data_IF_808464649253
#
_entry.id   IF_808464649253
#
_cell.length_a   1.000
_cell.length_b   1.000
_cell.length_c   1.000
_cell.angle_alpha   90.00
_cell.angle_beta   90.00
_cell.angle_gamma   90.00
#
_symmetry.space_group_name_H-M   'P 1'
#
loop_
_entity.id
_entity.type
_entity.pdbx_description
1 polymer ?
#
# COMPACT_ATOMS: atom_id res chain seq x y z
N UNK A 1 -7.89 -36.59 -52.03
CA UNK A 1 -7.69 -35.67 -51.98
C UNK A 1 -8.27 -35.10 -50.07
N UNK A 2 -9.18 -35.53 -49.74
CA UNK A 2 -9.86 -34.84 -48.58
C UNK A 2 -8.96 -36.06 -47.27
N UNK A 3 -8.79 -37.48 -47.41
CA UNK A 3 -7.99 -38.25 -46.96
C UNK A 3 -6.61 -38.36 -46.81
N UNK A 4 -5.95 -37.55 -47.50
CA UNK A 4 -4.64 -36.61 -48.16
C UNK A 4 -3.86 -36.08 -46.82
N UNK A 5 -5.35 -34.52 -47.26
CA UNK A 5 -4.92 -33.50 -46.25
C UNK A 5 -5.12 -33.92 -44.62
N UNK A 6 -5.96 -34.67 -43.95
CA UNK A 6 -6.37 -35.17 -42.58
C UNK A 6 -5.10 -35.93 -42.34
N UNK A 7 -4.65 -36.70 -43.32
CA UNK A 7 -3.15 -37.67 -43.31
C UNK A 7 -2.15 -36.91 -42.82
N UNK A 8 -1.70 -35.65 -43.54
CA UNK A 8 -0.87 -34.85 -43.41
C UNK A 8 -1.03 -33.95 -42.65
N UNK A 9 -1.96 -33.59 -42.31
CA UNK A 9 -2.39 -32.41 -40.63
C UNK A 9 -2.21 -33.63 -40.11
N UNK A 10 -2.42 -34.78 -39.28
CA UNK A 10 -2.05 -35.91 -38.46
C UNK A 10 -0.70 -36.12 -38.17
N UNK A 11 -0.07 -35.94 -39.72
CA UNK A 11 1.42 -36.45 -39.40
C UNK A 11 2.15 -35.37 -38.78
N UNK A 12 2.11 -33.98 -39.48
CA UNK A 12 2.42 -32.33 -38.97
C UNK A 12 2.29 -32.52 -37.47
N UNK A 13 0.52 -32.60 -37.05
CA UNK A 13 0.45 -32.49 -35.40
C UNK A 13 1.49 -33.52 -35.22
N UNK A 14 0.98 -34.71 -34.98
CA UNK A 14 2.15 -35.65 -34.37
C UNK A 14 3.45 -35.63 -34.15
N UNK A 15 4.01 -35.13 -35.74
CA UNK A 15 5.38 -35.20 -35.78
C UNK A 15 6.49 -33.89 -34.81
N UNK A 16 5.36 -32.60 -35.33
CA UNK A 16 5.18 -31.38 -34.43
C UNK A 16 5.36 -32.10 -32.64
N UNK A 17 4.35 -32.52 -32.23
CA UNK A 17 3.84 -32.45 -31.23
C UNK A 17 5.34 -33.94 -30.62
N UNK A 18 5.48 -34.61 -31.07
CA UNK A 18 6.62 -35.14 -30.87
C UNK A 18 8.10 -34.94 -30.86
N UNK A 19 8.52 -33.93 -31.34
CA UNK A 19 9.77 -33.45 -31.57
C UNK A 19 9.72 -32.23 -30.46
N UNK A 20 9.10 -32.16 -30.04
CA UNK A 20 8.93 -31.10 -28.91
C UNK A 20 9.30 -31.36 -27.85
N UNK A 21 10.52 -31.78 -27.85
CA UNK A 21 11.56 -32.37 -26.30
C UNK A 21 10.67 -32.06 -25.06
N UNK A 22 10.49 -32.97 -24.13
CA UNK A 22 9.23 -32.85 -22.97
C UNK A 22 10.09 -31.39 -22.31
N UNK A 23 11.13 -31.27 -22.21
CA UNK A 23 11.95 -30.44 -21.09
C UNK A 23 12.52 -29.12 -22.07
N UNK A 24 11.09 -29.05 -23.45
CA UNK A 24 11.21 -27.44 -23.99
C UNK A 24 10.52 -27.00 -23.38
N UNK A 25 8.79 -27.88 -23.28
CA UNK A 25 7.42 -27.66 -22.02
C UNK A 25 7.83 -27.19 -21.69
N UNK A 26 8.72 -27.65 -20.47
CA UNK A 26 8.94 -27.81 -19.32
C UNK A 26 9.11 -26.51 -18.37
N UNK A 27 9.75 -25.88 -19.10
CA UNK A 27 11.26 -24.18 -19.25
C UNK A 27 10.27 -23.47 -20.03
N UNK A 28 9.86 -23.27 -21.27
CA UNK A 28 9.55 -22.08 -21.73
C UNK A 28 8.10 -21.45 -21.17
N UNK A 29 7.07 -23.13 -21.05
CA UNK A 29 5.60 -22.34 -20.75
C UNK A 29 5.65 -21.72 -19.31
N UNK A 30 6.15 -21.89 -18.58
CA UNK A 30 6.39 -20.91 -17.39
C UNK A 30 7.14 -19.83 -17.36
N UNK A 31 8.24 -20.16 -18.58
CA UNK A 31 8.77 -18.30 -18.74
C UNK A 31 7.82 -17.56 -19.35
N UNK A 32 7.42 -18.13 -20.17
CA UNK A 32 5.87 -17.23 -21.04
C UNK A 32 4.86 -16.81 -20.72
N UNK A 33 4.68 -17.51 -19.34
CA UNK A 33 3.68 -17.25 -18.52
C UNK A 33 4.28 -16.07 -17.40
N UNK A 34 5.41 -16.22 -16.69
CA UNK A 34 6.02 -14.88 -15.79
C UNK A 34 6.05 -14.11 -16.76
N UNK A 35 6.56 -13.65 -18.60
CA UNK A 35 6.59 -12.63 -18.98
C UNK A 35 5.28 -11.92 -19.55
N UNK A 36 3.96 -12.93 -19.35
CA UNK A 36 2.65 -12.42 -19.33
C UNK A 36 2.48 -11.85 -17.93
N UNK A 37 2.45 -12.26 -17.00
CA UNK A 37 2.40 -11.53 -15.73
C UNK A 37 2.76 -10.36 -15.51
N UNK A 38 4.12 -10.03 -16.15
CA UNK A 38 4.91 -8.89 -15.97
C UNK A 38 4.40 -7.38 -16.70
N UNK A 39 4.07 -8.17 -17.68
CA UNK A 39 3.22 -7.67 -18.89
C UNK A 39 1.57 -6.91 -18.17
N UNK A 40 0.94 -7.37 -17.68
CA UNK A 40 0.21 -7.48 -16.44
C UNK A 40 0.19 -6.48 -15.46
N UNK A 41 1.65 -6.81 -15.01
CA UNK A 41 1.97 -5.85 -13.64
C UNK A 41 2.56 -4.57 -14.13
N UNK A 42 2.77 -4.19 -15.03
CA UNK A 42 3.63 -3.14 -16.37
C UNK A 42 1.74 -2.39 -16.47
N UNK A 43 0.89 -3.45 -17.51
CA UNK A 43 -0.55 -2.41 -17.52
C UNK A 43 -1.20 -1.94 -16.26
N UNK A 44 -0.99 -2.40 -15.32
CA UNK A 44 -1.80 -2.58 -13.96
C UNK A 44 -1.17 -1.00 -13.41
N UNK A 45 0.03 -0.75 -13.03
CA UNK A 45 1.17 0.50 -13.10
C UNK A 45 0.44 1.35 -13.95
N UNK A 46 0.65 1.13 -15.00
CA UNK A 46 0.04 2.66 -15.86
C UNK A 46 -1.32 2.90 -15.52
N UNK A 47 -2.43 1.85 -15.36
CA UNK A 47 -3.57 2.08 -15.11
C UNK A 47 -4.04 2.83 -13.95
N UNK A 48 -2.98 2.37 -13.00
CA UNK A 48 -3.12 2.68 -11.43
C UNK A 48 -2.80 4.02 -11.26
N UNK A 49 -1.50 4.50 -12.11
CA UNK A 49 -1.02 6.11 -12.01
C UNK A 49 -2.00 6.87 -12.87
N UNK A 50 -2.29 6.77 -14.19
CA UNK A 50 -3.68 7.39 -14.77
C UNK A 50 -5.06 7.63 -14.28
N UNK A 51 -5.26 6.63 -13.87
CA UNK A 51 -6.50 6.85 -12.78
C UNK A 51 -6.37 7.87 -11.46
N UNK A 52 -5.03 7.50 -10.68
CA UNK A 52 -4.72 8.74 -9.05
C UNK A 52 -4.61 9.94 -10.38
N UNK A 53 -3.98 10.46 -10.80
CA UNK A 53 -3.59 12.12 -11.39
C UNK A 53 -4.81 12.39 -11.39
N UNK A 54 -5.59 13.19 -10.74
CA UNK A 54 -5.46 14.06 -10.20
C UNK A 54 -5.01 15.24 -11.10
N UNK A 55 -5.70 15.75 -11.85
CA UNK A 55 -4.82 17.02 -12.69
C UNK A 55 -4.62 17.96 -11.67
N UNK A 56 -3.19 18.05 -11.52
CA UNK A 56 -2.62 19.01 -10.39
C UNK A 56 -3.53 20.19 -9.97
N UNK A 57 -4.06 20.14 -8.98
CA UNK A 57 -4.85 21.68 -8.47
C UNK A 57 -4.16 22.99 -8.92
N UNK A 58 -3.07 22.53 -9.08
CA UNK A 58 -2.44 23.99 -9.06
C UNK A 58 -2.66 24.44 -10.66
N UNK A 59 -3.14 23.64 -11.63
CA UNK A 59 -3.63 24.47 -12.70
C UNK A 59 -5.16 24.84 -12.52
N UNK A 60 -5.82 24.63 -11.50
CA UNK A 60 -6.82 24.93 -11.32
C UNK A 60 -7.17 26.20 -10.07
N UNK A 61 -6.14 26.41 -9.22
CA UNK A 61 -6.07 27.44 -8.46
C UNK A 61 -5.04 28.40 -8.82
N UNK A 62 -4.43 28.66 -9.94
CA UNK A 62 -4.19 29.37 -10.67
C UNK A 62 -4.50 30.11 -11.38
N UNK A 63 -5.76 29.62 -12.04
CA UNK A 63 -6.86 30.02 -12.86
C UNK A 63 -7.77 30.36 -11.98
N UNK A 64 -8.22 30.29 -10.64
CA UNK A 64 -9.65 30.46 -9.38
C UNK A 64 -9.19 31.00 -8.25
N UNK A 65 -7.90 31.43 -8.20
CA UNK A 65 -8.10 33.31 -7.35
C UNK A 65 -9.30 33.68 -6.89
N UNK A 66 -10.09 33.44 -8.53
CA UNK A 66 -11.25 34.57 -8.20
C UNK A 66 -12.96 33.96 -7.84
N UNK A 67 -12.44 32.18 -7.76
CA UNK A 67 -13.91 31.90 -7.63
C UNK A 67 -14.17 31.00 -5.84
N UNK A 68 -13.09 30.75 -5.35
CA UNK A 68 -13.45 30.31 -3.64
C UNK A 68 -13.79 31.76 -2.89
N UNK A 69 -15.12 31.99 -2.82
CA UNK A 69 -15.57 33.07 -1.49
C UNK A 69 -14.99 31.97 -0.59
N UNK A 70 -13.77 32.81 0.42
CA UNK A 70 -13.43 32.41 1.74
C UNK A 70 -14.49 31.57 2.68
N UNK A 71 -15.68 32.78 2.76
CA UNK A 71 -16.51 32.20 3.79
C UNK A 71 -17.61 31.27 3.34
N UNK A 72 -17.10 30.56 2.03
CA UNK A 72 -18.13 29.54 1.73
C UNK A 72 -17.20 27.79 2.33
N UNK A 73 -16.55 28.21 2.57
CA UNK A 73 -15.51 26.68 3.04
C UNK A 73 -15.86 25.82 4.35
N UNK A 74 -16.34 24.70 3.99
CA UNK A 74 -16.91 24.56 5.15
C UNK A 74 -15.94 24.37 6.11
N UNK A 75 -15.91 23.68 7.74
CA UNK A 75 -15.61 23.74 8.99
C UNK A 75 -14.72 22.48 8.40
N UNK A 76 -13.23 22.10 9.28
CA UNK A 76 -12.72 21.07 9.00
C UNK A 76 -11.84 20.73 10.55
N UNK A 77 -12.57 19.47 11.29
CA UNK A 77 -11.81 19.34 11.94
C UNK A 77 -10.56 17.72 11.43
N UNK A 78 -9.37 18.24 11.88
CA UNK A 78 -8.25 17.36 11.94
C UNK A 78 -8.01 16.83 13.36
N UNK A 79 -8.01 15.45 12.68
CA UNK A 79 -7.65 14.17 14.15
C UNK A 79 -6.68 13.51 13.90
N UNK A 80 -5.41 13.62 14.92
CA UNK A 80 -4.80 13.23 15.02
C UNK A 80 -4.67 12.23 16.02
N UNK A 81 -4.46 11.21 15.62
CA UNK A 81 -4.35 9.91 17.01
C UNK A 81 -2.09 9.86 16.94
N UNK A 82 -1.99 10.10 18.36
CA UNK A 82 -0.49 9.80 18.46
C UNK A 82 -0.08 9.22 19.38
N UNK A 83 1.28 8.28 19.39
CA UNK A 83 1.40 7.47 20.54
C UNK A 83 3.09 6.97 20.12
N UNK A 84 4.21 7.35 20.98
CA UNK A 84 5.33 7.23 20.83
C UNK A 84 5.53 7.65 19.64
N UNK A 85 5.62 9.01 19.30
CA UNK A 85 5.74 9.68 17.71
C UNK A 85 6.59 10.65 17.91
N UNK A 86 7.91 11.01 19.50
CA UNK A 86 8.45 11.99 19.35
C UNK A 86 9.18 12.44 17.97
N UNK A 87 10.05 12.00 17.36
CA UNK A 87 10.41 12.10 15.86
C UNK A 87 9.47 12.54 14.63
N UNK A 88 8.16 12.58 14.60
CA UNK A 88 7.77 13.16 13.88
C UNK A 88 6.70 13.98 14.17
N UNK A 89 6.04 14.04 15.23
CA UNK A 89 4.47 14.51 15.74
C UNK A 89 5.06 16.09 15.42
N UNK A 90 6.04 16.58 15.73
CA UNK A 90 6.70 17.85 15.63
C UNK A 90 6.15 18.54 14.06
N UNK A 91 7.06 17.74 13.26
CA UNK A 91 7.20 18.22 11.65
C UNK A 91 5.34 17.97 11.37
N UNK A 92 4.43 17.10 12.10
CA UNK A 92 2.77 16.65 11.64
C UNK A 92 2.48 18.19 12.03
N UNK A 93 2.39 18.36 13.17
CA UNK A 93 1.55 19.96 13.45
C UNK A 93 1.67 20.81 13.26
N UNK A 94 3.04 21.29 12.67
CA UNK A 94 3.66 22.59 12.08
C UNK A 94 2.75 22.33 10.94
N UNK A 95 3.15 21.59 10.08
CA UNK A 95 2.47 21.31 8.97
C UNK A 95 1.13 21.41 8.41
N UNK A 96 0.23 21.57 9.42
CA UNK A 96 -1.30 21.22 9.81
C UNK A 96 -1.73 22.63 10.13
N UNK A 97 -1.10 23.14 11.52
CA UNK A 97 -0.88 24.40 11.66
C UNK A 97 -0.87 25.83 10.46
N UNK A 98 0.37 25.14 9.74
CA UNK A 98 0.49 26.16 9.09
C UNK A 98 -0.25 25.97 7.28
N UNK A 99 -1.34 25.11 6.77
CA UNK A 99 -2.41 25.06 6.32
C UNK A 99 -3.14 26.41 5.53
N UNK A 100 -2.75 26.51 4.52
CA UNK A 100 -3.62 27.88 3.57
C UNK A 100 -5.15 27.27 3.76
N UNK A 101 -5.91 27.17 4.73
CA UNK A 101 -7.20 27.06 4.79
C UNK A 101 -7.85 27.32 5.86
N UNK A 102 -8.94 28.52 5.82
CA UNK A 102 -9.48 29.35 6.68
C UNK A 102 -10.32 28.76 7.78
N UNK A 103 -10.94 27.49 7.58
CA UNK A 103 -11.65 27.64 8.85
C UNK A 103 -11.31 25.51 9.55
N UNK A 104 -9.88 26.07 9.78
CA UNK A 104 -9.48 24.10 10.43
C UNK A 104 -9.44 24.77 12.44
N UNK A 105 -9.93 23.41 12.83
CA UNK A 105 -9.94 22.62 13.61
C UNK A 105 -8.99 21.34 13.90
N UNK A 106 -7.84 21.42 14.96
CA UNK A 106 -6.56 20.18 15.17
C UNK A 106 -6.94 20.15 16.23
N UNK A 107 -6.39 18.67 15.89
CA UNK A 107 -7.63 17.74 17.82
C UNK A 107 -6.36 16.78 17.85
N UNK A 108 -5.34 16.43 18.68
CA UNK A 108 -3.93 15.90 18.80
C UNK A 108 -4.32 15.18 20.05
N UNK A 109 -4.40 14.20 19.88
CA UNK A 109 -4.87 12.76 20.91
C UNK A 109 -3.52 12.06 21.06
N UNK A 110 -2.76 12.25 22.40
CA UNK A 110 -2.10 11.56 22.86
C UNK A 110 -2.22 10.43 23.86
N UNK A 111 -2.34 8.68 23.09
CA UNK A 111 -2.71 7.70 23.54
C UNK A 111 -1.72 7.33 24.69
N UNK A 112 -1.69 7.78 25.78
CA UNK A 112 -0.57 7.30 26.43
C UNK A 112 1.15 7.34 26.28
N UNK A 113 1.38 7.93 25.59
CA UNK A 113 2.82 8.35 25.32
C UNK A 113 4.06 7.97 25.99
N UNK A 114 5.00 7.10 26.16
CA UNK A 114 6.28 7.22 26.95
C UNK A 114 7.38 7.76 26.90
N UNK A 115 7.30 8.55 25.34
CA UNK A 115 8.49 9.21 25.31
C UNK A 115 7.95 10.74 25.02
N UNK A 116 8.85 11.49 24.44
CA UNK A 116 8.61 12.93 24.61
C UNK A 116 7.38 13.95 23.72
N UNK A 117 6.94 12.48 23.10
CA UNK A 117 5.59 13.13 22.08
C UNK A 117 4.40 14.10 22.60
N UNK A 118 4.15 13.61 23.66
CA UNK A 118 3.12 14.58 24.44
C UNK A 118 4.15 16.25 24.86
N UNK A 119 5.07 16.35 25.18
CA UNK A 119 5.66 17.37 25.48
C UNK A 119 5.64 18.40 24.45
N UNK A 120 6.09 17.67 23.19
CA UNK A 120 6.17 17.89 22.06
C UNK A 120 5.30 18.94 21.64
N UNK A 121 3.95 18.33 21.68
CA UNK A 121 2.62 18.48 21.29
C UNK A 121 2.15 20.01 21.70
N UNK A 122 2.67 19.91 23.49
CA UNK A 122 2.12 20.91 24.40
C UNK A 122 3.26 22.24 23.39
N UNK A 123 4.58 21.93 23.93
CA UNK A 123 5.63 22.81 22.79
C UNK A 123 5.01 23.89 22.08
N UNK A 124 4.05 23.02 20.95
CA UNK A 124 3.39 23.15 19.94
C UNK A 124 2.42 24.57 19.76
N UNK A 125 1.12 24.00 20.53
CA UNK A 125 0.14 24.53 21.25
C UNK A 125 0.74 25.48 21.72
N UNK A 126 1.58 25.83 22.82
CA UNK A 126 2.15 27.41 23.18
C UNK A 126 2.74 28.21 22.00
N UNK A 127 3.92 27.51 21.08
CA UNK A 127 4.08 28.19 20.19
C UNK A 127 2.78 28.86 19.36
N UNK A 128 1.77 28.24 18.96
CA UNK A 128 0.61 28.74 18.08
C UNK A 128 -0.25 29.61 18.55
N UNK A 129 -0.31 29.48 19.80
CA UNK A 129 -1.62 30.13 20.84
C UNK A 129 -1.06 31.51 21.12
N UNK A 130 0.38 32.15 20.56
CA UNK A 130 0.99 33.65 20.80
C UNK A 130 0.77 33.83 19.41
N UNK A 131 0.32 33.26 18.31
CA UNK A 131 0.14 34.25 17.17
C UNK A 131 -1.02 34.54 17.04
N UNK A 132 -1.60 35.41 16.43
CA UNK A 132 -2.56 36.40 15.93
C UNK A 132 -3.04 35.57 14.38
N UNK A 133 -4.03 35.16 14.00
CA UNK A 133 -4.48 34.53 13.15
C UNK A 133 -4.05 32.83 12.58
N UNK A 134 -3.75 32.30 13.85
CA UNK A 134 -3.28 30.75 13.61
C UNK A 134 -4.43 29.83 14.17
N UNK A 135 -4.19 28.86 13.36
CA UNK A 135 -5.85 27.61 14.11
C UNK A 135 -5.18 27.26 15.43
N UNK A 136 -6.63 27.05 16.03
CA UNK A 136 -7.02 26.22 17.17
C UNK A 136 -5.93 24.50 17.52
N UNK A 137 -4.98 24.30 18.36
CA UNK A 137 -4.64 22.97 18.40
C UNK A 137 -5.23 22.96 19.77
N UNK A 138 -6.16 21.53 19.93
CA UNK A 138 -6.21 21.27 20.97
C UNK A 138 -5.54 20.09 21.31
N UNK A 139 -5.38 19.84 22.65
CA UNK A 139 -4.62 18.19 22.98
C UNK A 139 -6.01 17.93 23.98
N UNK A 140 -5.70 16.16 23.37
CA UNK A 140 -6.47 15.43 24.70
C UNK A 140 -5.76 14.47 24.91
N UNK A 141 -5.11 13.89 26.33
CA UNK A 141 -4.71 13.22 26.79
C UNK A 141 -5.45 11.82 27.33
N UNK A 142 -4.97 10.63 26.81
CA UNK A 142 -5.79 9.61 27.03
C UNK A 142 -4.97 8.48 27.93
N UNK A 143 -5.30 8.19 29.16
CA UNK A 143 -4.58 7.55 30.11
C UNK A 143 -5.03 5.98 29.98
N UNK A 144 -5.61 5.66 29.45
CA UNK A 144 -6.54 4.02 29.46
C UNK A 144 -6.94 4.30 28.35
N UNK A 145 -7.27 3.05 27.79
CA UNK A 145 -8.31 2.11 26.50
C UNK A 145 -8.90 0.83 26.89
N UNK A 146 -10.47 0.97 26.59
CA UNK A 146 -10.78 -0.20 26.64
C UNK A 146 -10.18 -1.14 26.00
N UNK A 147 -10.07 -2.71 26.81
CA UNK A 147 -9.63 -3.99 26.21
C UNK A 147 -10.12 -3.82 24.70
N UNK A 148 -11.87 -3.88 24.36
CA UNK A 148 -11.78 -4.09 23.16
C UNK A 148 -11.51 -3.15 22.00
N UNK A 149 -10.78 -2.30 22.10
CA UNK A 149 -10.27 -1.01 21.48
C UNK A 149 -9.21 -1.24 20.98
N UNK A 150 -8.67 -0.79 19.73
CA UNK A 150 -7.30 -0.64 19.23
C UNK A 150 -6.48 0.84 19.83
N UNK A 151 -5.65 0.93 20.27
CA UNK A 151 -5.16 2.40 20.73
C UNK A 151 -5.59 3.28 19.72
N UNK A 152 -5.03 3.44 18.16
CA UNK A 152 -5.41 3.94 17.19
C UNK A 152 -6.99 4.52 17.06
N UNK A 153 -7.94 3.49 16.85
CA UNK A 153 -9.25 3.37 17.21
C UNK A 153 -9.88 4.12 17.94
N UNK A 154 -9.15 4.08 19.46
CA UNK A 154 -9.70 4.23 20.75
C UNK A 154 -9.43 6.07 20.51
N UNK A 155 -7.94 6.42 20.11
CA UNK A 155 -7.74 7.89 19.84
C UNK A 155 -8.30 8.74 19.12
N UNK A 156 -8.69 8.21 18.11
CA UNK A 156 -9.16 8.38 16.99
C UNK A 156 -10.78 8.76 17.19
N UNK A 157 -11.44 7.86 17.92
CA UNK A 157 -12.75 7.74 18.46
C UNK A 157 -13.06 9.13 19.44
N UNK A 158 -11.74 9.37 20.64
CA UNK A 158 -11.89 10.17 21.69
C UNK A 158 -11.65 11.83 20.62
N UNK A 159 -11.01 11.83 19.60
CA UNK A 159 -10.71 13.06 19.31
C UNK A 159 -11.85 13.28 18.29
N UNK A 160 -12.48 12.87 17.40
CA UNK A 160 -13.95 12.87 16.89
C UNK A 160 -15.27 13.18 17.69
N UNK A 161 -14.97 12.39 18.92
CA UNK A 161 -15.91 13.21 19.72
C UNK A 161 -15.76 14.23 20.33
N UNK A 162 -14.28 14.87 20.52
CA UNK A 162 -14.46 16.32 21.10
C UNK A 162 -14.34 17.12 19.37
N UNK A 163 -14.40 16.80 18.83
CA UNK A 163 -14.73 17.65 17.35
C UNK A 163 -15.94 18.17 17.07
N UNK A 164 -16.12 19.16 16.12
CA UNK A 164 -17.85 20.14 15.97
C UNK A 164 -17.76 19.85 14.73
N UNK A 165 -17.23 19.89 14.14
CA UNK A 165 -17.25 20.20 12.55
C UNK A 165 -18.11 19.64 11.27
N UNK A 166 -18.38 19.91 10.62
CA UNK A 166 -19.53 18.95 9.60
C UNK A 166 -18.54 17.83 8.58
N UNK A 167 -17.00 18.14 8.71
CA UNK A 167 -16.16 17.72 7.73
C UNK A 167 -14.98 17.03 8.83
N UNK A 168 -15.07 15.66 8.67
CA UNK A 168 -13.95 15.34 9.83
C UNK A 168 -12.83 14.51 8.61
N UNK A 169 -11.19 15.40 9.33
CA UNK A 169 -10.39 14.71 8.60
C UNK A 169 -9.50 14.26 9.32
N UNK A 170 -9.16 12.90 9.04
CA UNK A 170 -8.00 11.47 10.16
C UNK A 170 -6.91 11.46 9.59
N UNK A 171 -5.67 11.84 10.01
CA UNK A 171 -4.30 11.71 9.97
C UNK A 171 -3.22 11.01 10.44
N UNK A 172 -2.35 10.64 9.77
CA UNK A 172 -1.51 9.85 11.03
C UNK A 172 -0.14 11.11 11.73
N UNK A 173 0.37 10.11 12.56
CA UNK A 173 1.25 11.61 12.89
C UNK A 173 2.93 11.61 12.47
N UNK A 174 3.09 10.48 11.87
CA UNK A 174 3.98 10.55 11.28
C UNK A 174 4.52 11.08 9.57
N UNK A 175 3.33 11.68 9.43
CA UNK A 175 2.96 12.55 7.66
C UNK A 175 3.29 13.98 7.99
N UNK A 176 3.58 14.37 6.56
CA UNK A 176 3.53 16.02 6.84
C UNK A 176 2.77 16.41 5.51
N UNK A 177 2.10 17.25 5.49
CA UNK A 177 1.05 17.81 4.74
C UNK A 177 1.65 19.48 4.23
N UNK A 178 1.63 19.39 2.66
CA UNK A 178 1.57 20.52 2.05
C UNK A 178 1.05 21.39 2.23
N UNK A 179 1.06 22.56 2.29
CA UNK A 179 0.83 24.13 2.97
C UNK A 179 -1.24 23.99 2.06
N UNK A 180 -0.77 23.27 0.79
CA UNK A 180 -2.13 23.44 0.15
C UNK A 180 -3.17 22.20 0.18
N UNK A 181 -2.83 21.51 0.92
CA UNK A 181 -3.13 19.93 1.16
C UNK A 181 -4.26 20.52 1.23
N UNK A 182 -5.00 20.57 2.36
CA UNK A 182 -6.51 20.73 2.81
C UNK A 182 -7.37 21.38 2.11
N UNK A 183 -6.84 22.62 1.36
CA UNK A 183 -7.71 23.46 0.04
C UNK A 183 -7.95 22.67 -0.71
N UNK A 184 -7.04 22.01 -1.55
CA UNK A 184 -6.86 20.77 -2.50
C UNK A 184 -7.69 20.24 -2.41
N UNK A 185 -7.84 19.05 -1.05
CA UNK A 185 -8.69 18.22 -0.91
C UNK A 185 -10.07 18.59 -0.84
N UNK A 186 -10.88 19.52 -0.57
CA UNK A 186 -11.79 19.76 0.34
C UNK A 186 -12.33 20.55 -1.44
N UNK A 187 -11.56 21.30 -2.42
CA UNK A 187 -12.18 21.78 -3.58
C UNK A 187 -12.58 20.41 -4.06
N UNK A 188 -11.62 19.78 -4.24
CA UNK A 188 -11.75 18.03 -4.82
C UNK A 188 -13.27 17.60 -4.72
N UNK A 189 -13.26 17.30 -2.88
CA UNK A 189 -14.48 16.59 -2.32
C UNK A 189 -16.19 17.35 -2.86
N UNK A 190 -15.85 18.85 -2.79
CA UNK A 190 -16.83 19.78 -3.30
C UNK A 190 -17.35 19.76 -5.15
N UNK A 191 -16.43 19.94 -5.64
CA UNK A 191 -16.70 19.13 -7.08
C UNK A 191 -17.72 18.57 -7.63
N UNK A 192 -16.46 17.26 -6.97
CA UNK A 192 -17.07 15.89 -7.15
C UNK A 192 -18.23 15.49 -6.85
N UNK A 193 -18.67 16.22 -5.43
CA UNK A 193 -19.45 15.57 -4.92
C UNK A 193 -19.60 14.45 -4.32
N UNK A 194 -18.38 14.15 -3.38
CA UNK A 194 -17.52 12.85 -2.84
C UNK A 194 -17.93 12.50 -1.44
N UNK A 195 -18.56 11.81 -0.37
CA UNK A 195 -18.89 11.71 0.52
C UNK A 195 -17.48 11.19 1.39
N UNK A 196 -16.89 10.52 0.97
CA UNK A 196 -15.42 10.01 1.42
C UNK A 196 -14.62 10.24 0.59
N UNK A 197 -13.13 10.95 0.66
CA UNK A 197 -12.04 11.39 -0.30
C UNK A 197 -10.83 10.84 0.72
N UNK A 198 -9.86 9.70 -0.05
CA UNK A 198 -9.05 9.57 0.77
C UNK A 198 -7.54 9.45 -0.24
N UNK A 199 -6.37 9.75 0.37
CA UNK A 199 -5.06 10.36 -0.60
C UNK A 199 -4.11 9.07 -0.43
N UNK A 200 -3.70 9.02 -1.88
CA UNK A 200 -2.47 7.94 -1.54
C UNK A 200 -1.11 9.04 -1.71
N UNK A 201 -0.40 9.05 -0.75
CA UNK A 201 0.74 9.84 -0.22
C UNK A 201 1.90 9.21 -1.35
N UNK A 202 3.29 10.34 -0.60
CA UNK A 202 4.35 9.99 -1.24
C UNK A 202 4.79 9.50 -0.01
N UNK A 203 5.40 8.09 0.16
CA UNK A 203 6.06 7.74 0.76
C UNK A 203 7.65 7.61 0.78
N UNK A 204 8.48 8.09 1.74
CA UNK A 204 9.45 8.42 2.10
C UNK A 204 9.86 7.45 2.47
N UNK A 205 11.64 7.04 1.19
CA UNK A 205 12.00 5.64 1.56
C UNK A 205 13.45 5.90 1.74
N UNK A 206 13.62 6.22 3.27
CA UNK A 206 15.10 6.58 4.03
C UNK A 206 15.70 5.22 3.69
N UNK A 207 15.53 4.53 4.14
CA UNK A 207 16.70 3.28 3.98
C UNK A 207 17.35 2.54 2.81
N UNK A 208 18.15 1.50 3.10
CA UNK A 208 18.78 1.34 1.43
C UNK A 208 17.48 -0.03 1.44
N UNK A 209 17.30 -0.91 2.30
CA UNK A 209 16.43 -1.91 2.06
C UNK A 209 14.82 -1.87 1.58
N UNK A 210 14.37 -0.34 2.13
CA UNK A 210 12.92 -0.25 1.64
C UNK A 210 13.00 0.64 0.29
N UNK A 211 14.39 1.21 -0.36
CA UNK A 211 14.70 1.48 -1.44
C UNK A 211 14.60 0.00 -2.56
N UNK A 212 15.07 -1.12 -2.11
CA UNK A 212 14.97 -1.98 -3.10
C UNK A 212 13.83 -2.70 -3.22
N UNK A 213 13.33 -3.02 -2.12
CA UNK A 213 11.88 -3.66 -1.24
C UNK A 213 10.85 -3.35 -1.61
N UNK A 214 10.48 -1.91 -1.31
CA UNK A 214 9.13 -1.15 -1.62
C UNK A 214 8.34 -1.26 -2.97
N UNK A 215 9.53 -0.68 -3.57
CA UNK A 215 8.97 -0.87 -5.31
C UNK A 215 8.17 -1.79 -5.42
N UNK A 216 9.19 -3.37 -5.47
CA UNK A 216 8.32 -4.39 -5.58
C UNK A 216 7.15 -4.70 -4.49
N UNK A 217 6.85 -4.56 -3.71
CA UNK A 217 5.99 -4.67 -3.02
C UNK A 217 4.74 -3.91 -3.45
N UNK A 218 4.71 -2.63 -3.79
CA UNK A 218 3.72 -2.16 -4.20
C UNK A 218 2.85 -2.40 -5.61
N UNK A 219 4.12 -2.78 -6.80
CA UNK A 219 2.71 -3.61 -7.79
C UNK A 219 3.26 -4.97 -7.58
N UNK A 220 3.58 -5.44 -6.56
CA UNK A 220 2.64 -6.65 -6.23
C UNK A 220 0.91 -6.18 -5.63
N UNK A 221 1.13 -5.34 -4.82
CA UNK A 221 -0.22 -4.51 -3.90
C UNK A 221 -1.09 -4.22 -4.77
N UNK A 222 -0.45 -3.54 -5.94
CA UNK A 222 -1.46 -2.93 -7.45
C UNK A 222 -2.47 -4.10 -8.11
N UNK A 223 -1.42 -4.94 -8.34
CA UNK A 223 -1.34 -6.22 -9.13
C UNK A 223 -3.06 -7.24 -8.52
N UNK A 224 -2.29 -7.66 -7.23
CA UNK A 224 -3.08 -8.84 -6.86
C UNK A 224 -4.05 -8.54 -5.66
N UNK A 225 -3.81 -7.51 -5.44
CA UNK A 225 -4.70 -6.84 -4.17
C UNK A 225 -5.46 -5.76 -3.99
N UNK A 226 -4.73 -4.72 -3.70
CA UNK A 226 -5.77 -3.30 -4.05
C UNK A 226 -5.50 -2.35 -5.03
N UNK A 227 -6.02 -3.24 -5.91
CA UNK A 227 -5.86 -1.68 -7.34
C UNK A 227 -6.82 -0.79 -7.12
N UNK A 228 -6.39 0.48 -7.04
CA UNK A 228 -7.36 1.88 -6.82
C UNK A 228 -8.11 1.80 -7.76
N UNK A 229 -8.37 1.59 -8.53
CA UNK A 229 -9.21 1.45 -9.94
C UNK A 229 -10.70 0.63 -9.40
N UNK A 230 -10.27 -0.15 -8.45
CA UNK A 230 -11.35 -1.15 -7.67
C UNK A 230 -11.95 -0.80 -6.61
N UNK A 231 -11.16 -0.03 -6.00
CA UNK A 231 -11.53 1.33 -4.80
C UNK A 231 -12.86 2.19 -5.33
N UNK A 232 -12.55 2.95 -6.33
CA UNK A 232 -13.22 3.97 -6.58
C UNK A 232 -14.44 3.58 -8.06
N UNK A 233 -14.10 2.15 -8.18
CA UNK A 233 -15.51 1.85 -8.83
C UNK A 233 -16.91 1.08 -7.63
N UNK A 234 -18.08 1.71 -7.72
CA UNK A 234 -18.67 1.47 -6.64
C UNK A 234 -19.43 -0.35 -6.46
N UNK A 235 -18.97 -0.72 -8.04
CA UNK A 235 -19.50 -2.02 -7.89
C UNK A 235 -18.70 -3.08 -7.24
N UNK A 236 -17.49 -2.73 -7.19
CA UNK A 236 -16.42 -3.48 -6.49
C UNK A 236 -16.61 -3.56 -5.29
N UNK A 237 -16.16 -4.89 -4.23
CA UNK A 237 -16.34 -5.07 -3.09
C UNK A 237 -15.23 -4.47 -2.11
N UNK A 238 -13.59 -4.35 -3.04
CA UNK A 238 -12.36 -3.92 -2.48
C UNK A 238 -12.90 -2.48 -2.09
N UNK A 239 -12.10 -1.96 -1.24
CA UNK A 239 -12.30 -0.83 -0.25
C UNK A 239 -11.66 -0.78 0.43
N UNK A 240 -10.43 0.32 0.67
CA UNK A 240 -9.75 0.98 1.82
C UNK A 240 -9.47 2.09 2.00
N UNK A 241 -8.90 3.02 3.40
CA UNK A 241 -8.32 4.18 3.12
C UNK A 241 -6.84 4.43 3.64
N UNK A 242 -6.78 5.20 3.19
CA UNK A 242 -5.21 5.32 3.46
C UNK A 242 -5.23 5.82 5.36
N UNK A 243 -4.77 5.28 6.27
CA UNK A 243 -4.90 5.80 7.26
C UNK A 243 -4.48 7.13 7.45
N UNK A 244 -3.02 7.35 6.52
CA UNK A 244 -2.45 8.79 6.41
C UNK A 244 -3.20 10.23 6.36
N UNK A 245 -4.49 9.99 5.71
CA UNK A 245 -5.05 11.00 5.04
C UNK A 245 -6.60 10.82 4.47
N UNK A 246 -7.33 10.97 5.25
CA UNK A 246 -8.70 10.63 4.25
C UNK A 246 -10.09 11.21 5.03
N UNK A 247 -10.60 12.17 4.02
CA UNK A 247 -11.77 13.15 4.81
C UNK A 247 -13.04 12.60 4.55
N UNK A 248 -13.78 12.81 5.62
CA UNK A 248 -15.21 12.52 5.56
C UNK A 248 -16.06 12.99 6.10
N UNK A 249 -17.41 12.89 5.88
CA UNK A 249 -18.61 13.73 6.05
C UNK A 249 -19.17 13.49 7.53
N UNK A 250 -19.13 14.27 8.18
CA UNK A 250 -19.52 13.58 9.79
C UNK A 250 -20.79 12.90 9.71
N UNK A 251 -22.37 13.66 8.99
CA UNK A 251 -23.61 12.82 9.15
C UNK A 251 -22.70 10.70 8.41
N UNK A 252 -21.97 10.79 7.11
CA UNK A 252 -21.14 9.57 6.92
C UNK A 252 -20.81 8.72 7.74
N UNK A 253 -19.70 9.32 8.81
CA UNK A 253 -19.04 9.09 9.75
C UNK A 253 -19.71 8.16 10.69
N UNK A 254 -20.91 9.03 11.33
CA UNK A 254 -21.75 8.75 12.26
C UNK A 254 -22.28 7.32 11.35
N UNK A 255 -23.00 7.29 10.33
CA UNK A 255 -24.18 6.66 9.83
C UNK A 255 -23.52 5.41 9.61
N UNK A 256 -21.92 5.13 9.06
CA UNK A 256 -20.96 4.04 9.21
C UNK A 256 -21.19 3.32 10.81
N UNK A 257 -21.51 3.92 11.63
CA UNK A 257 -21.21 3.68 12.98
C UNK A 257 -19.33 3.91 13.78
N UNK A 258 -19.44 5.18 13.28
CA UNK A 258 -17.84 5.76 13.71
C UNK A 258 -16.56 4.74 13.65
N UNK A 259 -15.87 4.67 14.39
CA UNK A 259 -14.50 3.84 14.74
C UNK A 259 -14.99 2.83 15.68
N UNK A 260 -16.66 3.13 16.39
CA UNK A 260 -17.10 2.36 17.38
C UNK A 260 -17.01 1.17 16.67
N UNK A 261 -17.89 1.06 15.46
CA UNK A 261 -18.58 -0.34 14.60
C UNK A 261 -17.01 -1.07 14.32
N UNK A 262 -15.70 -1.05 14.11
CA UNK A 262 -14.54 -1.30 13.62
C UNK A 262 -13.29 -1.32 15.02
N UNK A 263 -13.91 -1.03 16.55
CA UNK A 263 -12.78 -0.97 17.54
C UNK A 263 -11.35 -2.13 18.01
N UNK A 264 -11.79 -3.04 17.45
CA UNK A 264 -11.09 -4.20 17.21
C UNK A 264 -10.28 -4.07 16.07
N UNK A 265 -10.28 -3.66 15.25
CA UNK A 265 -9.57 -4.02 13.79
C UNK A 265 -8.35 -3.16 14.06
N UNK A 266 -7.00 -4.06 13.35
CA UNK A 266 -5.78 -3.76 13.36
C UNK A 266 -5.31 -3.19 12.03
N UNK A 267 -6.10 -3.21 10.96
CA UNK A 267 -6.56 -2.48 9.42
C UNK A 267 -8.10 -1.81 9.81
N UNK A 268 -8.17 -0.83 10.80
CA UNK A 268 -9.15 -0.15 11.10
C UNK A 268 -9.81 0.76 9.43
N UNK A 269 -8.67 1.09 8.96
CA UNK A 269 -8.67 1.59 7.73
C UNK A 269 -9.47 0.91 6.51
N UNK A 270 -9.17 -0.06 6.24
CA UNK A 270 -9.35 -1.10 5.42
C UNK A 270 -10.88 -1.72 5.74
N UNK A 271 -11.01 -1.66 7.62
CA UNK A 271 -12.65 -1.99 8.30
C UNK A 271 -13.47 -0.76 7.89
N UNK A 272 -13.27 -0.19 7.54
CA UNK A 272 -13.96 1.40 7.93
C UNK A 272 -14.42 1.72 6.10
N UNK A 273 -13.48 1.60 5.53
CA UNK A 273 -13.69 1.61 3.66
C UNK A 273 -14.89 0.28 3.46
N UNK A 274 -14.33 -0.62 3.85
CA UNK A 274 -15.34 -1.71 3.73
C UNK A 274 -16.78 -1.11 4.30
N UNK A 275 -17.54 -0.62 4.98
CA UNK A 275 -18.21 -0.62 5.76
C UNK A 275 -18.91 0.62 5.01
N UNK A 276 -18.11 2.05 4.69
CA UNK A 276 -18.42 2.93 4.02
C UNK A 276 -19.06 2.62 2.86
N UNK A 277 -18.13 1.61 1.93
CA UNK A 277 -18.95 1.57 0.36
C UNK A 277 -20.17 0.40 0.37
N UNK A 278 -19.99 -0.22 1.00
CA UNK A 278 -21.71 -0.97 1.38
C UNK A 278 -22.31 -0.42 1.90
N UNK A 279 -22.43 0.95 2.67
CA UNK A 279 -23.41 1.30 2.83
C UNK A 279 -23.63 2.58 1.80
N UNK A 280 -23.28 2.16 0.06
CA UNK A 280 -23.80 2.75 -0.29
C UNK A 280 -23.05 4.29 -0.79
N UNK A 281 -22.38 4.77 0.31
CA UNK A 281 -21.31 6.40 -0.42
C UNK A 281 -20.49 5.99 -1.18
N UNK A 282 -20.41 7.76 -1.90
CA UNK A 282 -19.32 7.18 -2.37
C UNK A 282 -17.77 7.84 -2.23
N UNK A 283 -16.76 6.63 -1.88
CA UNK A 283 -15.50 6.78 -1.63
C UNK A 283 -14.93 6.93 -2.95
N UNK A 284 -13.90 7.62 -3.00
CA UNK A 284 -12.82 7.67 -3.70
C UNK A 284 -10.90 8.16 -2.83
N UNK A 285 -10.37 7.31 -3.93
CA UNK A 285 -9.29 6.87 -3.50
C UNK A 285 -8.47 8.07 -4.28
N UNK A 286 -7.75 9.27 -3.89
CA UNK A 286 -6.72 9.51 -5.50
C UNK A 286 -5.61 10.02 -4.73
N UNK A 287 -4.15 10.41 -5.79
CA UNK A 287 -2.78 10.37 -5.79
C UNK A 287 -2.67 11.76 -5.26
N UNK A 288 -2.37 11.61 -4.11
CA UNK A 288 -1.64 13.44 -3.54
C UNK A 288 -0.21 13.40 -2.93
N UNK A 289 0.29 12.52 -4.00
CA UNK A 289 1.76 12.44 -3.88
C UNK A 289 2.28 13.96 -3.98
N UNK A 290 2.46 14.82 -4.37
CA UNK A 290 2.49 15.90 -4.06
C UNK A 290 2.50 16.80 -2.68
N UNK A 291 1.04 16.53 -2.13
CA UNK A 291 0.46 17.23 -1.14
C UNK A 291 0.63 16.30 -0.08
N UNK A 292 0.78 14.78 0.20
CA UNK A 292 1.11 14.45 1.54
C UNK A 292 2.23 13.62 1.30
N UNK A 293 3.14 13.16 2.68
CA UNK A 293 4.41 12.89 2.93
C UNK A 293 3.97 11.82 4.15
N UNK A 294 4.49 10.56 3.80
CA UNK A 294 4.37 9.37 4.67
C UNK A 294 6.16 9.08 4.86
N UNK A 295 6.38 8.64 6.01
CA UNK A 295 7.73 7.90 6.25
C UNK A 295 7.03 6.48 6.59
N UNK A 296 7.28 5.52 5.50
CA UNK A 296 6.98 4.15 6.00
C UNK A 296 7.99 3.58 6.77
N UNK A 297 9.34 3.74 6.32
CA UNK A 297 9.59 2.91 7.37
C UNK A 297 11.54 3.82 7.91
N UNK A 298 11.92 3.89 9.29
CA UNK A 298 12.99 4.60 9.40
C UNK A 298 14.36 3.71 9.30
N UNK A 299 14.20 2.76 9.26
CA UNK A 299 15.58 1.39 9.15
C UNK A 299 15.03 0.18 8.58
N UNK A 300 15.56 -0.76 8.70
CA UNK A 300 15.29 -1.72 8.24
C UNK A 300 14.29 -2.62 9.87
N UNK A 301 15.06 -2.25 10.77
CA UNK A 301 13.65 -2.95 12.26
C UNK A 301 12.33 -2.42 11.83
N UNK A 302 11.75 -1.25 11.43
CA UNK A 302 10.72 -0.50 11.41
C UNK A 302 10.02 -1.35 10.05
N UNK A 303 10.78 -1.55 9.21
CA UNK A 303 10.58 -2.04 7.51
C UNK A 303 10.02 -3.02 7.81
N UNK A 304 10.57 -4.13 8.55
CA UNK A 304 10.64 -5.42 8.46
C UNK A 304 8.96 -5.74 9.75
N UNK A 305 9.02 -4.90 11.01
CA UNK A 305 7.97 -4.97 11.53
C UNK A 305 6.76 -4.26 10.95
N UNK A 306 7.07 -3.39 9.97
CA UNK A 306 6.11 -2.69 9.46
C UNK A 306 5.32 -4.09 8.05
N UNK A 307 6.28 -4.51 7.53
CA UNK A 307 5.78 -5.90 6.70
C UNK A 307 5.41 -7.10 7.07
N UNK A 308 5.57 -7.63 8.56
CA UNK A 308 4.66 -8.68 9.42
C UNK A 308 3.25 -7.95 9.89
N UNK A 309 3.44 -6.65 10.32
CA UNK A 309 2.27 -6.05 10.67
C UNK A 309 1.48 -6.07 9.79
N UNK A 310 1.45 -6.13 8.15
CA UNK A 310 0.40 -6.19 7.10
C UNK A 310 0.17 -7.54 6.96
N UNK A 311 0.77 -8.75 6.70
CA UNK A 311 1.08 -9.77 6.58
C UNK A 311 0.19 -10.47 6.96
N UNK A 312 0.83 -10.55 8.45
CA UNK A 312 -0.10 -11.12 9.44
C UNK A 312 -1.48 -11.04 9.63
N UNK A 313 -2.44 -10.03 9.74
CA UNK A 313 -3.54 -9.80 9.91
C UNK A 313 -4.49 -10.55 8.14
N UNK A 314 -3.49 -9.97 6.93
CA UNK A 314 -4.07 -10.22 5.68
C UNK A 314 -4.22 -11.87 5.59
N UNK A 315 -2.94 -13.06 6.62
CA UNK A 315 -3.01 -14.01 6.52
C UNK A 315 -4.40 -14.47 7.69
N UNK A 316 -4.73 -14.13 8.44
CA UNK A 316 -5.33 -14.78 9.00
C UNK A 316 -6.73 -14.22 8.63
N UNK A 317 -7.11 -13.46 8.18
CA UNK A 317 -8.38 -12.87 7.49
C UNK A 317 -8.28 -14.05 6.28
N UNK A 318 -7.41 -13.93 4.86
CA UNK A 318 -7.50 -14.37 3.76
C UNK A 318 -6.31 -15.17 3.45
N UNK A 319 -5.69 -16.44 3.75
CA UNK A 319 -5.02 -17.35 3.95
C UNK A 319 -4.33 -17.62 2.29
N UNK A 320 -5.25 -17.48 1.49
CA UNK A 320 -5.24 -17.89 0.28
C UNK A 320 -4.55 -16.62 -0.69
N UNK A 321 -5.21 -15.18 -0.14
CA UNK A 321 -4.38 -14.77 -1.04
C UNK A 321 -2.95 -14.47 -0.55
N UNK A 322 -2.58 -14.20 0.69
CA UNK A 322 -1.29 -14.24 1.33
C UNK A 322 0.05 -15.87 0.50
N UNK A 323 -0.71 -17.02 0.77
CA UNK A 323 -0.05 -17.77 -0.23
C UNK A 323 -0.08 -17.56 -1.43
N UNK A 324 -0.99 -16.73 -2.31
CA UNK A 324 -0.49 -16.62 -3.94
C UNK A 324 0.47 -15.79 -4.02
N UNK A 325 0.28 -14.65 -3.28
CA UNK A 325 1.26 -13.48 -3.24
C UNK A 325 2.39 -14.08 -2.97
N UNK A 326 2.43 -15.04 -2.08
CA UNK A 326 4.10 -15.71 -1.34
C UNK A 326 5.04 -16.20 -3.01
N UNK A 327 3.66 -17.39 -3.13
CA UNK A 327 4.03 -17.69 -4.48
C UNK A 327 4.63 -16.59 -5.95
N UNK A 328 3.43 -15.81 -5.99
CA UNK A 328 3.65 -14.77 -7.02
C UNK A 328 5.00 -14.13 -7.13
N UNK A 329 5.14 -13.59 -5.57
CA UNK A 329 6.81 -13.38 -5.71
C UNK A 329 7.47 -14.18 -5.90
N UNK A 330 7.55 -15.94 -5.23
CA UNK A 330 8.96 -16.05 -5.80
C UNK A 330 9.15 -16.55 -7.01
N UNK A 331 8.34 -17.18 -7.23
CA UNK A 331 7.98 -17.72 -8.93
C UNK A 331 8.41 -16.58 -10.12
N UNK A 332 7.81 -15.47 -9.92
CA UNK A 332 7.82 -14.34 -10.75
C UNK A 332 9.46 -13.68 -10.48
N UNK A 333 9.55 -13.04 -9.64
CA UNK A 333 10.45 -12.40 -9.37
C UNK A 333 11.84 -13.07 -8.82
N UNK A 334 12.03 -13.72 -7.68
CA UNK A 334 13.03 -14.15 -7.26
C UNK A 334 13.67 -15.63 -7.95
N UNK A 335 12.63 -16.38 -8.37
CA UNK A 335 13.20 -17.30 -9.30
C UNK A 335 13.83 -17.40 -10.74
N UNK A 336 13.21 -16.79 -11.29
CA UNK A 336 13.24 -16.18 -12.50
C UNK A 336 14.98 -15.31 -12.77
N UNK A 337 15.32 -14.78 -11.72
CA UNK A 337 16.61 -14.02 -11.78
C UNK A 337 17.69 -14.38 -10.35
N UNK A 338 17.06 -15.52 -9.55
CA UNK A 338 18.50 -15.96 -8.45
C UNK A 338 18.66 -17.30 -9.23
N UNK A 339 17.57 -18.07 -9.59
CA UNK A 339 17.81 -19.47 -10.32
C UNK A 339 18.19 -19.19 -11.49
N UNK A 340 16.74 -19.20 -12.53
CA UNK A 340 16.71 -19.39 -13.79
C UNK A 340 17.77 -18.87 -14.63
N UNK A 341 18.02 -17.37 -14.33
CA UNK A 341 19.10 -16.46 -14.86
C UNK A 341 20.26 -17.16 -15.25
N UNK A 342 21.24 -17.85 -13.80
CA UNK A 342 22.62 -17.90 -13.75
C UNK A 342 22.41 -19.67 -14.17
N UNK A 343 21.54 -20.22 -14.25
CA UNK A 343 21.23 -21.57 -14.68
C UNK A 343 21.09 -21.53 -16.02
N UNK A 344 20.61 -20.74 -16.42
CA UNK A 344 20.45 -20.71 -18.30
C UNK A 344 22.06 -19.83 -18.91
N UNK A 345 22.28 -18.84 -18.24
CA UNK A 345 24.20 -18.49 -18.76
C UNK A 345 24.97 -19.39 -18.42
N UNK A 346 25.03 -20.66 -17.42
CA UNK A 346 25.46 -21.60 -17.15
C UNK A 346 25.52 -22.85 -18.28
N UNK A 347 24.69 -22.84 -18.38
CA UNK A 347 24.61 -23.81 -19.83
C UNK A 347 24.63 -23.31 -20.90
N UNK A 348 24.06 -22.35 -21.24
CA UNK A 348 24.46 -21.66 -22.68
C UNK A 348 26.15 -21.65 -23.19
N UNK A 349 27.10 -21.44 -22.10
CA UNK A 349 28.15 -21.33 -21.88
C UNK A 349 28.88 -22.93 -21.67
N UNK A 350 28.26 -23.65 -20.74
CA UNK A 350 28.68 -25.11 -21.42
C UNK A 350 28.27 -25.74 -22.78
N UNK A 351 27.65 -25.11 -23.26
CA UNK A 351 26.68 -25.46 -24.72
C UNK A 351 27.83 -25.63 -25.70
N UNK A 352 29.08 -24.61 -25.31
CA UNK A 352 29.84 -24.53 -26.76
C UNK A 352 30.33 -25.66 -27.22
N UNK A 353 30.09 -26.71 -26.90
CA UNK A 353 30.28 -28.17 -27.21
C UNK A 353 29.36 -29.09 -27.51
N UNK A 354 28.34 -28.40 -28.21
CA UNK A 354 26.69 -29.18 -28.31
C UNK A 354 26.92 -29.98 -29.17
N UNK A 355 27.24 -31.28 -29.95
CA UNK A 355 26.76 -31.90 -30.77
C UNK A 355 25.30 -31.84 -31.79
N UNK A 356 24.39 -31.25 -30.94
CA UNK A 356 23.06 -31.38 -31.58
C UNK A 356 22.90 -29.94 -31.79
N UNK A 357 22.70 -29.13 -32.98
CA UNK A 357 22.32 -27.50 -33.46
C UNK A 357 21.14 -27.53 -32.70
N UNK A 358 19.85 -28.42 -32.52
CA UNK A 358 18.82 -28.08 -32.19
C UNK A 358 18.89 -27.20 -30.64
N UNK A 359 19.40 -28.47 -29.69
CA UNK A 359 19.97 -27.91 -28.36
C UNK A 359 20.27 -26.69 -28.05
N UNK A 360 21.41 -26.46 -29.15
CA UNK A 360 22.01 -25.40 -28.96
C UNK A 360 20.91 -24.13 -29.27
N UNK A 361 19.87 -23.94 -30.27
CA UNK A 361 19.32 -23.01 -30.56
C UNK A 361 18.23 -23.15 -29.03
N UNK A 362 18.03 -24.27 -28.98
CA UNK A 362 17.18 -23.98 -27.76
C UNK A 362 17.46 -23.44 -26.56
N UNK A 363 18.53 -23.64 -25.87
CA UNK A 363 19.21 -22.74 -25.13
C UNK A 363 19.70 -21.85 -25.13
N UNK A 364 19.77 -20.98 -26.14
CA UNK A 364 19.82 -19.34 -26.82
C UNK A 364 18.40 -18.85 -26.76
N UNK A 365 17.29 -19.54 -27.43
CA UNK A 365 16.07 -19.34 -27.05
C UNK A 365 15.63 -18.79 -25.52
N UNK A 366 15.65 -19.91 -24.40
CA UNK A 366 15.24 -19.58 -23.29
C UNK A 366 16.25 -18.57 -22.37
N UNK A 367 17.54 -17.79 -23.18
CA UNK A 367 18.18 -17.26 -22.77
C UNK A 367 17.94 -16.08 -22.73
N UNK A 368 17.44 -16.02 -24.27
CA UNK A 368 16.99 -14.59 -24.87
C UNK A 368 15.31 -14.23 -24.30
N UNK A 369 14.77 -14.84 -24.29
CA UNK A 369 14.01 -14.99 -23.11
C UNK A 369 13.57 -14.57 -21.53
N UNK A 370 14.92 -15.07 -20.95
CA UNK A 370 14.96 -14.86 -19.76
C UNK A 370 15.78 -13.25 -19.88
N UNK A 371 16.31 -13.32 -20.50
CA UNK A 371 16.66 -11.77 -20.76
C UNK A 371 15.63 -10.45 -20.95
N UNK A 372 15.15 -11.17 -21.92
CA UNK A 372 13.51 -9.98 -21.97
C UNK A 372 12.57 -10.14 -20.29
N UNK A 373 12.15 -11.00 -20.06
CA UNK A 373 11.75 -10.98 -18.89
C UNK A 373 12.63 -9.88 -17.84
N UNK A 374 14.12 -9.84 -17.62
CA UNK A 374 14.84 -9.39 -16.69
C UNK A 374 14.77 -7.69 -17.16
N UNK A 375 14.31 -7.67 -18.45
CA UNK A 375 14.34 -6.04 -19.14
C UNK A 375 13.02 -5.24 -18.72
N UNK A 376 12.21 -6.19 -19.39
CA UNK A 376 10.51 -5.83 -18.91
C UNK A 376 10.26 -5.68 -17.08
N UNK A 377 11.03 -6.54 -16.33
CA UNK A 377 10.80 -6.41 -14.86
C UNK A 377 11.84 -5.14 -14.49
N UNK A 378 13.01 -4.61 -15.28
CA UNK A 378 13.74 -3.76 -14.25
C UNK A 378 12.92 -2.32 -15.04
N UNK A 379 12.28 -2.50 -16.27
CA UNK A 379 11.27 -1.14 -16.68
C UNK A 379 10.75 -0.76 -16.03
N UNK A 380 9.36 -2.21 -15.85
CA UNK A 380 8.36 -1.96 -14.63
C UNK A 380 9.09 -1.07 -13.40
N UNK A 381 10.02 -1.73 -12.62
CA UNK A 381 10.36 -1.53 -11.22
C UNK A 381 10.85 0.25 -11.03
N UNK A 382 11.81 0.38 -12.46
CA UNK A 382 12.71 1.93 -12.26
C UNK A 382 11.21 2.87 -12.78
N UNK A 383 9.88 2.57 -13.70
CA UNK A 383 9.65 3.74 -13.74
C UNK A 383 8.74 3.95 -12.34
N UNK A 384 7.94 2.58 -11.39
CA UNK A 384 7.51 2.93 -10.55
C UNK A 384 8.36 3.26 -9.27
N UNK A 385 10.12 2.93 -9.45
CA UNK A 385 10.80 3.72 -8.04
C UNK A 385 10.74 5.33 -8.68
N UNK A 386 10.97 5.31 -9.68
CA UNK A 386 11.46 7.11 -10.33
C UNK A 386 10.11 7.50 -9.83
N UNK A 387 8.52 7.56 -10.51
CA UNK A 387 7.32 7.70 -10.42
C UNK A 387 6.66 8.44 -9.19
N UNK A 388 7.04 6.82 -8.22
CA UNK A 388 6.99 7.04 -7.33
C UNK A 388 6.85 7.22 -6.01
N UNK A 389 8.47 6.83 -6.18
CA UNK A 389 9.60 7.36 -4.89
C UNK A 389 10.44 8.41 -4.89
N UNK A 390 10.58 8.81 -6.43
CA UNK A 390 11.70 9.68 -7.00
C UNK A 390 12.90 9.20 -5.96
N UNK A 391 13.07 7.60 -6.32
CA UNK A 391 14.85 7.17 -5.90
C UNK A 391 15.16 7.14 -7.08
N UNK A 392 16.46 6.83 -7.60
CA UNK A 392 17.60 6.47 -8.22
C UNK A 392 17.35 5.20 -8.42
N UNK A 393 17.52 5.49 -10.47
CA UNK A 393 17.26 3.91 -10.79
C UNK A 393 18.09 3.04 -10.49
N UNK A 394 19.27 3.18 -10.04
CA UNK A 394 20.19 2.46 -9.60
C UNK A 394 19.76 0.89 -8.40
N UNK A 395 19.37 1.62 -7.63
CA UNK A 395 18.63 1.07 -6.96
C UNK A 395 17.49 -0.06 -7.28
N UNK A 396 16.76 0.49 -8.60
CA UNK A 396 16.57 -1.10 -9.14
C UNK A 396 17.01 -2.51 -9.91
N UNK A 397 18.60 -2.16 -10.08
CA UNK A 397 19.05 -3.23 -10.32
C UNK A 397 19.68 -4.40 -9.34
N UNK A 398 19.46 -3.83 -8.08
CA UNK A 398 19.50 -4.53 -7.06
C UNK A 398 18.20 -5.28 -6.43
N UNK A 399 16.91 -5.07 -7.51
CA UNK A 399 15.74 -5.70 -6.46
C UNK A 399 15.46 -7.25 -6.62
N UNK A 400 16.72 -7.81 -7.34
CA UNK A 400 16.90 -9.21 -7.06
C UNK A 400 17.05 -9.69 -5.53
N UNK A 401 17.91 -9.26 -4.96
CA UNK A 401 18.15 -8.84 -3.22
C UNK A 401 17.21 -7.99 -2.82
N UNK A 402 15.88 -7.21 -3.06
CA UNK A 402 15.17 -7.02 -2.30
C UNK A 402 14.08 -7.65 -2.85
N UNK A 403 13.83 -8.65 -3.54
CA UNK A 403 13.18 -9.63 -3.58
C UNK A 403 12.95 -10.96 -2.44
N UNK A 404 14.31 -11.01 -2.78
CA UNK A 404 14.76 -12.29 -1.10
C UNK A 404 14.27 -11.43 0.21
N UNK A 405 14.58 -10.21 0.05
CA UNK A 405 14.36 -9.75 1.28
C UNK A 405 12.67 -9.89 1.90
N UNK A 406 11.40 -9.65 0.40
CA UNK A 406 10.58 -9.49 1.02
C UNK A 406 9.77 -11.58 1.33
N UNK A 407 10.80 -12.36 0.55
CA UNK A 407 10.60 -14.06 0.52
C UNK A 407 10.91 -14.22 2.31
N UNK A 408 11.53 -13.62 2.42
CA UNK A 408 12.47 -13.91 3.55
C UNK A 408 11.46 -13.49 5.03
N UNK A 409 10.99 -12.17 4.77
CA UNK A 409 9.99 -11.63 5.47
C UNK A 409 8.98 -11.96 5.44
N UNK A 410 8.13 -12.37 4.46
CA UNK A 410 6.68 -13.03 4.19
C UNK A 410 7.01 -14.76 4.91
N UNK A 411 7.98 -15.35 5.03
CA UNK A 411 8.12 -16.71 5.09
C UNK A 411 8.35 -16.38 6.56
N UNK A 412 8.92 -15.50 7.52
CA UNK A 412 9.12 -14.97 9.09
C UNK A 412 7.40 -14.88 9.23
N UNK A 413 7.45 -14.57 8.72
CA UNK A 413 5.53 -14.03 9.18
C UNK A 413 4.60 -15.29 9.05
N UNK A 414 4.70 -16.04 7.92
CA UNK A 414 3.74 -17.25 7.47
C UNK A 414 4.69 -18.48 8.39
N UNK A 415 5.37 -18.78 8.64
CA UNK A 415 6.12 -19.76 9.75
C UNK A 415 5.54 -19.77 10.90
N UNK A 416 6.10 -18.73 11.64
CA UNK A 416 5.21 -19.07 13.28
C UNK A 416 4.18 -19.23 13.60
N UNK A 417 2.95 -18.20 12.30
CA UNK A 417 1.60 -18.66 12.24
C UNK A 417 1.06 -19.82 11.63
N UNK A 418 1.88 -20.77 11.14
CA UNK A 418 1.29 -22.23 10.44
C UNK A 418 2.06 -23.06 11.65
N UNK A 419 3.07 -22.65 12.37
CA UNK A 419 3.31 -23.51 13.88
C UNK A 419 2.19 -23.49 14.61
N UNK A 420 1.92 -22.17 15.05
CA UNK A 420 0.99 -21.71 15.69
C UNK A 420 -0.16 -22.50 15.62
N UNK A 421 -1.17 -22.93 14.34
CA UNK A 421 -2.27 -23.45 14.46
C UNK A 421 -1.74 -24.86 14.36
N UNK A 422 -1.02 -25.67 14.45
CA UNK A 422 -0.35 -27.13 14.41
C UNK A 422 -0.59 -27.15 16.08
N UNK A 423 0.07 -26.07 16.64
CA UNK A 423 -0.41 -26.28 18.45
C UNK A 423 -1.70 -26.15 18.98
N UNK A 424 -3.05 -25.71 18.24
CA UNK A 424 -4.47 -25.82 18.66
C UNK A 424 -4.26 -24.47 19.54
N UNK A 425 -3.36 -23.46 19.58
CA UNK A 425 -3.16 -22.22 19.90
C UNK A 425 -4.33 -21.07 20.00
N UNK A 426 -5.64 -20.78 20.15
CA UNK A 426 -6.62 -20.50 20.33
C UNK A 426 -6.60 -18.56 20.01
N UNK A 427 -5.32 -18.37 20.90
CA UNK A 427 -5.01 -17.09 20.80
C UNK A 427 -3.65 -16.59 19.74
N UNK A 428 -3.75 -15.67 19.83
CA UNK A 428 -2.33 -14.97 18.14
C UNK A 428 -2.26 -13.57 19.06
N UNK A 429 -1.14 -13.01 18.85
CA UNK A 429 -0.60 -11.87 18.97
C UNK A 429 -0.07 -11.26 18.76
N UNK A 430 -0.09 -9.91 17.94
CA UNK A 430 0.41 -9.12 17.51
C UNK A 430 1.26 -8.01 18.26
N UNK A 431 2.49 -7.51 18.33
CA UNK A 431 2.99 -6.41 19.07
C UNK A 431 3.06 -5.18 18.47
N UNK A 432 2.18 -4.08 18.82
CA UNK A 432 2.24 -2.83 18.50
C UNK A 432 2.73 -1.54 19.16
N UNK A 433 3.42 -0.76 19.14
CA UNK A 433 4.10 0.41 19.87
C UNK A 433 3.78 -0.01 21.13
N UNK A 434 4.19 -1.14 21.75
CA UNK A 434 4.46 -1.72 23.21
C UNK A 434 3.41 -2.15 23.49
N UNK A 435 2.34 -2.29 22.83
CA UNK A 435 0.75 -3.02 23.25
C UNK A 435 0.73 -4.69 22.47
N UNK A 436 0.30 -5.54 22.67
CA UNK A 436 -0.15 -6.73 22.75
C UNK A 436 -1.46 -6.67 22.12
N UNK A 437 -1.90 -6.93 20.79
CA UNK A 437 -3.13 -7.33 20.33
C UNK A 437 -3.32 -8.63 20.23
N UNK A 438 -4.47 -9.46 21.03
CA UNK A 438 -4.86 -10.96 20.97
C UNK A 438 -5.99 -11.09 19.73
N UNK A 439 -5.75 -11.66 18.87
CA UNK A 439 -6.66 -12.29 17.92
C UNK A 439 -7.13 -14.13 18.52
N UNK A 440 -8.65 -13.07 19.02
CA UNK A 440 -9.36 -14.69 19.27
C UNK A 440 -9.91 -16.11 17.70
N UNK A 441 -9.89 -16.97 18.11
CA UNK A 441 -11.19 -17.41 17.03
C UNK A 441 -12.37 -17.33 17.57
N UNK A 442 -13.04 -17.13 17.00
CA UNK A 442 -14.80 -17.02 17.14
C UNK A 442 -15.61 -17.36 15.90
N UNK A 443 -16.32 -18.54 16.07
CA UNK A 443 -16.89 -19.25 14.75
C UNK A 443 -16.58 -19.82 13.57
N UNK A 444 -15.16 -19.90 13.32
CA UNK A 444 -14.75 -20.39 12.38
C UNK A 444 -13.13 -19.19 11.30
N UNK A 445 -13.98 -17.87 11.79
CA UNK A 445 -13.19 -16.76 12.09
C UNK A 445 -12.73 -16.35 12.94
N UNK A 446 -11.26 -15.35 12.76
CA UNK A 446 -10.55 -14.53 13.71
C UNK A 446 -11.01 -13.66 13.83
N UNK A 447 -11.59 -12.45 15.02
CA UNK A 447 -11.67 -11.68 14.93
C UNK A 447 -10.68 -10.87 16.37
#
# INVERSE_FOLDING_TARGET
>A
MISDFSYFISLMTTNFFASLNMNIILLTLPLLSILSCWVYMFANFIKFNNLLKVTTIKKTLDNKKKYYNKNALPYVSVIIPARDEQESIERCLISLMEQDYPNLEIIAVDDNSTDATLIKMKKIQQKYQKQKNCHTLNIIELKSKPDDWTGKTWASENGYLASHNAILLFVDADCYYEKNCILSAISYMMKERIDVLTGYPFFELKDFWSKISMPLWKLMSITFGRNASNVNNPRSKVAYLMGCFFLIKRNVFENVGTFQSVRNAIQEDEALGIRIKQSGYKLRLIQMNNLIHALWSRDLSTLWHGIGRTITPMLLKEKRKVIINFFAIFCMITLPFVILLPYTIIVSLSGINISDKNDFYYNCGILILNIIIFFMAIISITLNSVETYKISPLYTVLYPLGSIFLVIAYLASIIPLLLSLRKNSSKKTIQWKGRIYTYKRIGGSMI
#
